data_IF_441828299313
#
_entry.id   IF_441828299313
#
_cell.length_a   1.000
_cell.length_b   1.000
_cell.length_c   1.000
_cell.angle_alpha   90.00
_cell.angle_beta   90.00
_cell.angle_gamma   90.00
#
_symmetry.space_group_name_H-M   'P 1'
#
loop_
_entity.id
_entity.type
_entity.pdbx_description
1 polymer ?
#
# COMPACT_ATOMS: atom_id res chain seq x y z
N UNK A 1 4.65 19.49 -18.05
CA UNK A 1 5.30 18.32 -17.26
C UNK A 1 5.52 17.74 -18.67
N UNK A 2 6.37 16.62 -18.20
CA UNK A 2 6.61 15.36 -18.89
C UNK A 2 4.80 14.44 -18.63
N UNK A 3 4.70 14.05 -19.69
CA UNK A 3 3.26 13.61 -19.51
C UNK A 3 3.58 11.70 -18.51
N UNK A 4 2.89 11.17 -17.43
CA UNK A 4 3.46 10.38 -17.11
C UNK A 4 1.72 9.48 -17.20
N UNK A 5 2.39 7.93 -17.15
CA UNK A 5 1.27 7.16 -16.82
C UNK A 5 1.53 6.22 -15.71
N UNK A 6 0.64 5.99 -14.52
CA UNK A 6 0.97 5.20 -13.33
C UNK A 6 -0.11 4.18 -13.41
N UNK A 7 0.55 2.58 -13.52
CA UNK A 7 0.08 1.32 -14.02
C UNK A 7 0.07 0.86 -12.21
N UNK A 8 -0.85 -0.09 -12.20
CA UNK A 8 -0.85 -0.55 -10.59
C UNK A 8 -1.33 -2.05 -11.16
N UNK A 9 -1.15 -2.76 -9.75
CA UNK A 9 -1.60 -4.36 -9.78
C UNK A 9 -3.07 -4.42 -9.58
N UNK A 10 -4.04 -5.37 -9.98
CA UNK A 10 -5.03 -5.82 -10.01
C UNK A 10 -5.62 -7.07 -9.48
N UNK A 11 -5.53 -8.09 -11.33
CA UNK A 11 -5.78 -9.31 -10.89
C UNK A 11 -4.11 -9.73 -10.76
N UNK A 12 -3.10 -9.28 -11.41
CA UNK A 12 -1.83 -9.83 -11.55
C UNK A 12 -1.04 -9.09 -10.72
N UNK A 13 -0.42 -9.31 -9.83
CA UNK A 13 0.44 -8.30 -8.51
C UNK A 13 1.71 -7.53 -9.90
N UNK A 14 2.14 -8.45 -10.40
CA UNK A 14 3.80 -8.08 -11.43
C UNK A 14 3.84 -8.81 -12.60
N UNK A 15 3.88 -8.11 -13.80
CA UNK A 15 4.01 -6.30 -13.87
C UNK A 15 3.07 -6.00 -13.53
N UNK A 16 2.65 -4.67 -13.11
CA UNK A 16 1.64 -3.86 -13.34
C UNK A 16 0.71 -3.30 -14.03
N UNK A 17 -0.80 -3.58 -14.37
CA UNK A 17 -0.85 -3.40 -16.49
C UNK A 17 -1.92 -2.65 -16.16
N UNK A 18 -3.03 -2.65 -15.26
CA UNK A 18 -3.74 -1.20 -14.97
C UNK A 18 -3.99 -0.21 -14.82
N UNK A 19 -4.16 1.41 -15.81
CA UNK A 19 -4.26 2.56 -15.53
C UNK A 19 -4.94 3.00 -13.83
N UNK A 20 -3.88 3.60 -13.10
CA UNK A 20 -4.60 3.91 -12.27
C UNK A 20 -4.71 5.18 -12.43
N UNK A 21 -6.32 6.10 -11.45
CA UNK A 21 -6.99 7.39 -11.15
C UNK A 21 -5.72 8.33 -10.05
N UNK A 22 -5.16 8.75 -10.72
CA UNK A 22 -3.72 9.52 -9.78
C UNK A 22 -4.57 10.72 -9.69
N UNK A 23 -4.45 11.01 -8.02
CA UNK A 23 -5.10 11.88 -7.10
C UNK A 23 -6.40 11.31 -7.27
N UNK A 24 -7.19 10.92 -7.11
CA UNK A 24 -8.69 10.25 -7.03
C UNK A 24 -8.55 9.02 -6.32
N UNK A 25 -10.07 8.43 -6.88
CA UNK A 25 -11.00 7.44 -5.88
C UNK A 25 -9.75 6.21 -5.67
N UNK A 26 -9.53 5.25 -5.36
CA UNK A 26 -8.99 4.01 -4.13
C UNK A 26 -8.67 2.93 -5.53
N UNK A 27 -7.84 2.27 -5.94
CA UNK A 27 -8.20 0.90 -6.93
C UNK A 27 -7.93 0.09 -6.08
N UNK A 28 -9.27 -0.90 -6.15
CA UNK A 28 -9.40 -2.30 -5.74
C UNK A 28 -8.09 -2.72 -6.49
N UNK A 29 -7.79 -3.53 -5.13
CA UNK A 29 -6.50 -5.04 -5.70
C UNK A 29 -7.01 -6.20 -5.16
N UNK A 30 -6.91 -7.16 -5.98
CA UNK A 30 -7.14 -8.66 -5.24
C UNK A 30 -6.45 -9.31 -6.00
N UNK A 31 -5.01 -9.86 -5.70
CA UNK A 31 -4.22 -10.87 -6.27
C UNK A 31 -4.15 -12.66 -4.95
N UNK A 32 -3.73 -12.93 -5.78
CA UNK A 32 -3.19 -14.59 -4.89
C UNK A 32 -3.14 -14.16 -3.78
N UNK A 33 -2.35 -13.48 -3.11
CA UNK A 33 -1.78 -13.73 -1.66
C UNK A 33 -2.17 -12.04 -1.12
N UNK A 34 -2.73 -11.66 -1.76
CA UNK A 34 -3.62 -9.78 -0.70
C UNK A 34 -4.52 -9.44 -1.78
N UNK A 35 -5.44 -8.90 -0.52
CA UNK A 35 -6.42 -7.71 -1.08
C UNK A 35 -6.85 -6.55 -0.02
N UNK A 36 -7.26 -5.81 -0.79
CA UNK A 36 -6.86 -4.12 -0.51
C UNK A 36 -6.93 -2.90 -1.59
N UNK A 37 -6.73 -2.18 -1.31
CA UNK A 37 -6.94 -0.96 -2.33
C UNK A 37 -5.81 0.11 -2.27
N UNK A 38 -5.00 0.14 -3.54
CA UNK A 38 -4.05 1.22 -3.84
C UNK A 38 -4.68 3.02 -4.28
N UNK A 39 -4.04 3.83 -3.56
CA UNK A 39 -4.23 5.42 -3.85
C UNK A 39 -2.77 5.96 -4.31
N UNK A 40 -2.41 6.85 -5.70
CA UNK A 40 -1.38 7.23 -6.19
C UNK A 40 -1.30 8.88 -5.92
N UNK A 41 -1.05 9.53 -4.87
CA UNK A 41 -1.01 11.01 -5.48
C UNK A 41 0.33 11.57 -6.14
N UNK A 42 -0.05 12.57 -6.67
CA UNK A 42 1.17 13.08 -7.23
C UNK A 42 1.01 14.88 -7.58
N UNK A 43 1.56 15.66 -6.99
CA UNK A 43 1.74 17.20 -6.93
C UNK A 43 1.57 17.40 -8.69
N UNK A 44 0.66 18.23 -8.36
CA UNK A 44 0.59 19.45 -10.15
C UNK A 44 0.13 18.15 -10.90
N UNK A 45 -0.25 17.28 -10.89
CA UNK A 45 -0.29 15.83 -12.02
C UNK A 45 -1.49 16.55 -12.67
N UNK A 46 -1.49 16.65 -13.87
CA UNK A 46 -1.91 17.06 -15.33
C UNK A 46 -2.99 15.90 -15.62
N UNK A 47 -4.32 15.35 -15.15
CA UNK A 47 -5.08 14.68 -15.51
C UNK A 47 -5.91 14.63 -16.58
N UNK A 48 -5.98 14.06 -17.68
CA UNK A 48 -7.03 14.24 -18.89
C UNK A 48 -8.49 14.52 -18.29
N UNK A 49 -9.21 15.00 -17.17
CA UNK A 49 -10.02 15.04 -16.46
C UNK A 49 -10.01 15.65 -14.97
N UNK A 50 -11.31 16.11 -14.67
CA UNK A 50 -11.33 17.18 -13.55
C UNK A 50 -10.60 16.73 -12.22
N UNK A 51 -9.60 17.42 -11.95
CA UNK A 51 -8.31 17.60 -10.87
C UNK A 51 -9.51 17.71 -9.85
N UNK A 52 -9.87 15.95 -8.74
CA UNK A 52 -10.59 15.77 -8.05
C UNK A 52 -10.09 16.70 -6.64
N UNK A 53 -10.50 17.24 -6.09
CA UNK A 53 -9.93 17.58 -4.55
C UNK A 53 -9.42 17.16 -3.84
N UNK A 54 -9.34 15.95 -3.64
CA UNK A 54 -8.83 14.70 -3.25
C UNK A 54 -7.14 14.80 -3.12
N UNK A 55 -5.98 15.19 -4.18
CA UNK A 55 -4.80 15.67 -4.57
C UNK A 55 -4.60 16.69 -3.68
N UNK A 56 -5.25 17.99 -3.72
CA UNK A 56 -5.03 19.43 -2.72
C UNK A 56 -5.31 18.86 -1.57
N UNK A 57 -6.67 18.02 -0.95
CA UNK A 57 -6.51 17.57 0.42
C UNK A 57 -5.36 16.93 0.87
N UNK A 58 -5.20 15.59 -0.10
CA UNK A 58 -3.90 15.14 0.54
C UNK A 58 -2.97 15.78 0.77
N UNK A 59 -2.23 16.73 -0.11
CA UNK A 59 -0.85 17.06 -0.13
C UNK A 59 -1.29 18.66 0.77
N UNK A 60 -2.07 19.09 1.25
CA UNK A 60 -2.44 20.02 2.44
C UNK A 60 -2.06 19.29 3.54
N UNK A 61 -2.54 17.83 4.05
CA UNK A 61 -1.89 17.07 5.10
C UNK A 61 -0.25 16.73 4.87
N UNK A 62 0.22 16.72 4.04
CA UNK A 62 1.36 16.25 3.58
C UNK A 62 2.20 17.32 2.96
N UNK A 63 2.19 18.46 3.28
CA UNK A 63 3.23 19.81 2.49
C UNK A 63 4.37 19.34 1.89
N UNK A 64 5.04 18.13 2.78
CA UNK A 64 6.55 18.05 2.35
C UNK A 64 6.41 16.63 1.26
N UNK A 65 5.22 16.71 0.63
CA UNK A 65 5.56 14.95 -0.15
C UNK A 65 5.72 16.25 -1.19
N UNK A 66 5.79 15.24 -2.73
CA UNK A 66 5.67 15.50 -3.93
C UNK A 66 5.26 14.44 -4.50
N UNK A 67 4.84 12.98 -4.13
CA UNK A 67 4.09 12.15 -4.50
C UNK A 67 4.13 11.29 -3.43
N UNK A 68 2.67 10.19 -3.57
CA UNK A 68 2.41 9.50 -2.08
C UNK A 68 1.66 7.90 -3.33
N UNK A 69 2.24 6.93 -2.25
CA UNK A 69 1.69 5.85 -2.45
C UNK A 69 1.53 5.33 -1.28
N UNK A 70 -0.24 5.45 -1.16
CA UNK A 70 -0.96 4.76 -0.16
C UNK A 70 -1.93 3.26 -0.42
N UNK A 71 -1.75 2.39 0.55
CA UNK A 71 -2.03 1.07 0.39
C UNK A 71 -2.65 0.82 1.80
N UNK A 72 -3.70 0.14 1.68
CA UNK A 72 -4.91 -0.56 2.65
C UNK A 72 -5.04 -1.97 2.38
N UNK A 73 -5.19 -2.48 3.16
CA UNK A 73 -5.72 -4.35 3.13
C UNK A 73 -5.03 -5.12 3.94
N UNK A 74 -5.09 -6.55 3.29
CA UNK A 74 -4.47 -7.65 4.57
C UNK A 74 -3.85 -8.81 3.35
N UNK A 75 -3.20 -9.26 3.89
CA UNK A 75 -2.02 -10.34 3.28
C UNK A 75 -2.71 -11.94 4.14
N UNK A 76 -2.58 -12.58 2.43
CA UNK A 76 -3.42 -13.89 2.57
C UNK A 76 -3.16 -14.90 3.26
N UNK A 77 -1.55 -14.72 3.17
CA UNK A 77 -0.50 -16.15 3.22
C UNK A 77 0.96 -15.82 4.12
N UNK A 78 -0.20 -15.56 5.48
CA UNK A 78 0.65 -15.13 7.01
C UNK A 78 2.40 -14.93 6.38
N UNK A 79 2.87 -13.96 5.98
CA UNK A 79 4.08 -13.48 5.54
C UNK A 79 4.47 -13.44 7.10
N UNK A 80 5.42 -13.21 7.31
CA UNK A 80 6.23 -12.77 8.63
C UNK A 80 6.98 -11.52 8.29
N UNK A 81 7.09 -10.51 9.37
CA UNK A 81 7.00 -9.02 9.55
C UNK A 81 8.80 -8.78 8.61
N UNK A 82 9.44 -9.55 8.92
CA UNK A 82 11.00 -9.29 8.70
C UNK A 82 10.81 -9.87 7.35
N UNK A 83 9.83 -10.72 6.41
CA UNK A 83 10.51 -11.15 4.92
C UNK A 83 9.10 -10.45 4.05
N UNK A 84 8.08 -9.45 4.77
CA UNK A 84 7.67 -8.06 3.54
C UNK A 84 8.48 -7.29 3.56
N UNK A 85 8.67 -6.84 2.49
CA UNK A 85 9.24 -5.94 1.41
C UNK A 85 9.13 -5.35 0.38
N UNK A 86 9.05 -3.92 0.84
CA UNK A 86 8.83 -2.86 -0.20
C UNK A 86 9.91 -1.98 -0.66
N UNK A 87 9.78 -2.20 -1.83
CA UNK A 87 10.82 -1.28 -2.53
C UNK A 87 11.11 -0.88 -4.23
N UNK A 88 11.98 -0.44 -4.69
CA UNK A 88 11.94 -0.33 -6.01
C UNK A 88 12.59 -1.49 -6.93
N UNK A 89 11.72 -2.28 -7.98
CA UNK A 89 12.84 -3.20 -8.89
C UNK A 89 13.08 -2.68 -10.22
N UNK A 90 13.77 -2.87 -10.64
CA UNK A 90 14.01 -2.37 -12.23
C UNK A 90 14.18 -3.53 -13.30
N UNK A 91 13.54 -3.52 -14.26
CA UNK A 91 13.60 -4.48 -15.18
C UNK A 91 15.01 -4.57 -16.08
N UNK A 92 15.74 -3.99 -16.21
CA UNK A 92 16.89 -3.73 -16.96
C UNK A 92 18.13 -2.48 -16.29
N UNK A 93 19.30 -3.28 -16.47
CA UNK A 93 20.43 -2.50 -15.48
C UNK A 93 20.61 -0.74 -16.18
N UNK A 94 20.56 -0.69 -15.00
CA UNK A 94 20.17 0.85 -15.09
C UNK A 94 22.20 1.39 -14.65
N UNK A 95 23.25 0.40 -14.23
CA UNK A 95 24.39 0.60 -13.95
C UNK A 95 25.26 1.84 -14.68
N UNK A 96 24.91 1.73 -16.32
CA UNK A 96 25.30 2.95 -17.41
C UNK A 96 24.92 3.85 -17.21
N UNK A 97 23.33 4.32 -16.19
CA UNK A 97 22.73 5.58 -16.36
C UNK A 97 23.48 6.47 -14.70
N UNK A 98 23.91 5.28 -13.88
CA UNK A 98 24.53 5.51 -12.66
C UNK A 98 25.39 7.53 -12.86
N UNK A 99 24.94 8.13 -12.01
CA UNK A 99 25.54 9.25 -12.35
C UNK A 99 26.99 9.37 -11.37
N UNK A 100 28.08 10.02 -11.88
CA UNK A 100 29.28 10.12 -10.94
C UNK A 100 29.19 9.74 -9.73
N UNK A 101 29.51 8.88 -8.50
CA UNK A 101 29.09 9.00 -7.25
C UNK A 101 28.21 8.25 -6.81
N UNK A 102 27.44 7.50 -7.56
CA UNK A 102 26.28 6.79 -6.95
C UNK A 102 26.83 5.99 -5.46
N UNK A 103 27.98 5.05 -5.48
CA UNK A 103 28.42 4.18 -4.50
C UNK A 103 28.80 5.44 -3.29
N UNK A 104 28.68 6.53 -3.07
CA UNK A 104 28.12 7.34 -2.35
C UNK A 104 26.74 7.73 -1.75
N UNK A 105 26.00 7.38 -2.72
CA UNK A 105 24.61 7.51 -2.44
C UNK A 105 24.08 6.92 -1.31
N UNK A 106 24.50 5.18 -1.90
CA UNK A 106 24.25 4.23 -1.27
C UNK A 106 24.78 4.22 0.03
N UNK A 107 25.94 4.82 0.39
CA UNK A 107 26.16 4.88 1.97
C UNK A 107 25.47 5.66 2.52
N UNK A 108 24.80 6.81 2.05
CA UNK A 108 23.83 7.81 2.66
C UNK A 108 22.29 6.99 2.43
N UNK A 109 21.94 6.29 1.63
CA UNK A 109 20.72 5.66 2.02
C UNK A 109 20.53 4.59 3.39
N UNK A 110 21.96 3.81 3.21
CA UNK A 110 21.89 3.54 4.91
C UNK A 110 21.70 3.96 6.14
N UNK A 111 21.99 5.44 6.27
CA UNK A 111 21.78 6.36 6.72
C UNK A 111 20.45 6.73 7.09
N UNK A 112 19.73 6.67 5.98
CA UNK A 112 18.28 6.92 6.24
C UNK A 112 17.55 6.07 6.67
N UNK A 113 17.34 4.61 5.86
CA UNK A 113 16.87 3.32 6.23
C UNK A 113 17.63 2.43 6.25
N UNK A 114 18.29 2.07 7.73
CA UNK A 114 19.74 1.61 8.07
C UNK A 114 18.95 -0.13 7.35
N UNK A 115 17.91 -0.31 6.92
CA UNK A 115 17.60 -1.84 7.02
C UNK A 115 17.26 -2.02 5.30
N UNK A 116 17.53 -0.98 4.20
CA UNK A 116 17.35 -0.84 3.25
C UNK A 116 18.76 -2.06 2.54
N UNK A 117 18.11 -3.07 2.07
CA UNK A 117 19.21 -3.73 1.17
C UNK A 117 18.92 -3.94 -0.30
N UNK A 118 20.07 -3.32 -1.11
CA UNK A 118 19.67 -3.40 -2.19
C UNK A 118 20.77 -3.79 -3.75
N UNK A 119 20.75 -4.26 -4.63
CA UNK A 119 22.11 -4.51 -5.80
C UNK A 119 21.77 -3.17 -7.13
N UNK A 120 22.48 -2.38 -7.10
CA UNK A 120 22.21 -1.40 -8.23
C UNK A 120 22.88 -1.83 -9.04
N UNK A 121 23.68 -2.41 -9.17
CA UNK A 121 24.39 -3.21 -9.68
C UNK A 121 24.16 -4.54 -10.89
N UNK A 122 23.03 -5.28 -10.36
CA UNK A 122 22.73 -6.44 -10.82
C UNK A 122 21.82 -5.99 -12.37
N UNK A 123 21.66 -6.80 -13.22
CA UNK A 123 21.26 -7.10 -14.68
C UNK A 123 19.76 -6.39 -14.69
N UNK A 124 19.25 -6.88 -13.49
CA UNK A 124 18.02 -6.42 -12.47
C UNK A 124 17.97 -5.69 -11.49
N UNK A 125 18.62 -4.51 -10.96
CA UNK A 125 18.63 -4.00 -10.01
C UNK A 125 17.57 -3.91 -9.19
N UNK A 126 17.63 -3.61 -8.13
CA UNK A 126 16.46 -3.04 -7.03
C UNK A 126 17.07 -3.15 -5.60
N UNK A 127 15.82 -2.15 -4.57
CA UNK A 127 16.42 -1.72 -3.19
C UNK A 127 15.01 -1.69 -2.94
N UNK A 128 15.29 -2.53 -1.69
CA UNK A 128 14.32 -3.52 -0.91
C UNK A 128 14.46 -2.98 0.53
N UNK A 129 13.01 -2.84 1.48
CA UNK A 129 13.62 -2.71 2.97
C UNK A 129 12.27 -3.66 3.56
N UNK A 130 12.40 -3.59 4.35
CA UNK A 130 11.10 -4.31 5.65
C UNK A 130 10.27 -3.22 5.62
N UNK A 131 8.82 -3.79 5.27
CA UNK A 131 7.78 -3.00 5.40
C UNK A 131 7.25 -1.93 6.47
N UNK A 132 7.35 -2.79 7.61
CA UNK A 132 7.68 -2.07 9.34
C UNK A 132 8.51 -0.88 9.55
N UNK A 133 9.67 -1.07 8.53
CA UNK A 133 10.50 0.17 8.83
C UNK A 133 10.54 1.42 7.84
N UNK A 134 10.59 0.80 6.76
CA UNK A 134 10.69 1.81 5.70
C UNK A 134 9.87 3.24 5.37
N UNK A 135 8.23 2.45 5.86
CA UNK A 135 7.21 3.28 5.34
C UNK A 135 7.25 4.71 6.19
N UNK A 136 6.67 6.07 5.17
CA UNK A 136 6.53 7.48 5.80
C UNK A 136 5.49 7.11 6.91
N UNK A 137 4.46 5.92 6.92
CA UNK A 137 3.76 6.00 7.83
C UNK A 137 2.93 4.86 7.76
N UNK A 138 2.89 3.85 8.96
CA UNK A 138 2.48 2.49 9.10
C UNK A 138 1.10 2.59 10.15
N UNK A 139 0.01 1.67 10.06
CA UNK A 139 -0.91 1.58 11.08
C UNK A 139 -1.58 0.35 10.62
N UNK A 140 -1.59 -0.88 11.63
CA UNK A 140 -1.37 -2.32 11.71
C UNK A 140 -2.71 -2.48 12.72
N UNK A 141 -3.61 -2.65 12.58
CA UNK A 141 -5.03 -3.04 13.74
C UNK A 141 -5.41 -4.52 13.76
N UNK A 142 -5.42 -5.04 14.31
CA UNK A 142 -6.05 -6.47 14.51
C UNK A 142 -7.86 -6.35 14.56
N UNK A 143 -8.50 -6.91 13.85
CA UNK A 143 -10.08 -6.39 13.76
C UNK A 143 -10.51 -7.20 14.61
N UNK A 144 -11.81 -6.04 14.92
CA UNK A 144 -12.97 -6.74 14.93
C UNK A 144 -14.19 -5.35 14.83
N UNK A 145 -13.68 -4.07 14.08
CA UNK A 145 -14.35 -3.02 13.77
C UNK A 145 -14.87 -2.80 12.32
N UNK A 146 -15.82 -1.68 12.17
CA UNK A 146 -16.84 -1.94 10.73
C UNK A 146 -16.21 -1.52 9.49
N UNK A 147 -16.79 -2.36 8.91
CA UNK A 147 -16.41 -2.25 6.93
C UNK A 147 -17.12 -0.59 6.46
N UNK A 148 -16.42 0.84 7.32
CA UNK A 148 -16.47 1.88 6.25
C UNK A 148 -14.70 3.12 6.54
N UNK A 149 -14.67 2.09 5.29
CA UNK A 149 -13.08 2.74 5.25
C UNK A 149 -13.80 4.32 4.67
N UNK A 150 -13.93 5.19 5.87
CA UNK A 150 -14.18 6.77 5.33
C UNK A 150 -13.53 7.35 4.51
N UNK A 151 -14.07 8.49 3.96
CA UNK A 151 -13.64 9.48 2.68
C UNK A 151 -12.70 10.16 3.76
N UNK A 152 -11.26 9.74 3.97
CA UNK A 152 -9.86 10.15 3.85
C UNK A 152 -8.91 9.41 4.15
N UNK A 153 -7.87 9.46 3.01
CA UNK A 153 -6.62 8.44 2.69
C UNK A 153 -5.42 8.46 3.05
N UNK A 154 -5.15 9.79 3.91
CA UNK A 154 -3.91 9.39 4.43
C UNK A 154 -3.96 8.51 5.10
N UNK A 155 -2.75 7.45 5.58
CA UNK A 155 -2.52 6.96 6.75
C UNK A 155 -1.78 7.38 7.96
N UNK A 156 -2.60 7.28 9.54
CA UNK A 156 -2.06 8.06 10.41
C UNK A 156 -0.57 6.80 11.03
N UNK A 157 -0.30 7.08 11.46
CA UNK A 157 0.96 6.32 12.42
C UNK A 157 0.63 5.65 13.48
N UNK A 158 0.44 4.12 13.24
CA UNK A 158 -0.21 3.59 14.86
C UNK A 158 0.15 2.00 14.00
N UNK A 159 1.54 1.60 14.06
CA UNK A 159 1.80 -0.15 13.70
C UNK A 159 2.64 -0.41 15.44
N UNK A 160 3.04 0.68 16.49
CA UNK A 160 3.28 0.07 17.39
C UNK A 160 2.67 -0.70 18.64
N UNK A 161 1.48 -0.18 18.33
CA UNK A 161 0.68 -1.09 19.74
C UNK A 161 0.55 -2.24 19.03
N UNK A 162 0.52 -2.65 18.56
CA UNK A 162 0.51 -4.62 17.85
C UNK A 162 1.80 -5.23 19.37
N UNK A 163 2.73 -4.15 19.09
CA UNK A 163 3.64 -5.04 20.56
C UNK A 163 3.86 -4.71 21.80
N UNK A 164 2.41 -3.93 21.99
CA UNK A 164 2.24 -3.54 22.71
C UNK A 164 3.06 -2.08 23.54
N UNK A 165 3.31 -1.41 23.20
CA UNK A 165 4.06 -0.48 23.10
C UNK A 165 3.65 1.30 22.82
N UNK A 166 3.50 1.87 23.68
CA UNK A 166 2.86 3.33 23.60
C UNK A 166 3.03 4.10 22.69
N UNK A 167 4.37 3.98 22.05
CA UNK A 167 5.11 5.28 21.07
C UNK A 167 4.03 5.10 19.98
N UNK A 168 3.86 6.20 19.56
CA UNK A 168 3.23 6.54 18.12
C UNK A 168 4.28 7.24 17.37
N UNK A 169 5.00 7.45 17.26
CA UNK A 169 6.16 8.47 16.42
C UNK A 169 7.08 7.16 15.06
N UNK A 170 6.69 8.06 13.88
CA UNK A 170 7.15 7.46 12.99
C UNK A 170 9.05 7.02 13.21
N UNK A 171 9.75 7.57 14.11
CA UNK A 171 10.79 7.74 14.93
C UNK A 171 11.03 6.45 15.36
N UNK A 172 9.95 6.57 16.32
CA UNK A 172 10.33 5.59 17.66
C UNK A 172 10.02 4.12 16.81
N UNK A 173 9.22 3.78 15.64
CA UNK A 173 8.49 2.76 14.77
C UNK A 173 9.64 2.50 14.10
N UNK A 174 10.38 3.71 13.40
CA UNK A 174 11.54 3.31 12.59
C UNK A 174 12.84 2.68 13.34
N UNK A 175 12.71 3.00 14.96
CA UNK A 175 14.11 2.64 15.24
C UNK A 175 13.71 1.02 16.17
N UNK A 176 12.53 0.75 16.10
CA UNK A 176 11.91 -0.51 16.93
C UNK A 176 12.45 -1.28 16.00
N UNK A 177 11.77 -1.13 14.20
CA UNK A 177 11.72 -2.12 13.57
C UNK A 177 12.89 -1.96 12.96
N UNK A 178 14.03 -1.53 13.01
CA UNK A 178 15.57 -1.56 12.65
C UNK A 178 15.81 -2.97 12.82
N UNK A 179 15.20 -3.00 13.63
CA UNK A 179 16.16 -4.71 14.16
C UNK A 179 15.27 -5.87 13.83
N UNK A 180 15.67 -7.29 13.32
CA UNK A 180 14.96 -8.26 12.65
C UNK A 180 13.88 -8.95 13.64
N UNK A 181 14.38 -8.88 15.03
CA UNK A 181 13.81 -9.82 16.38
C UNK A 181 12.55 -8.61 16.47
N UNK A 182 12.18 -7.52 16.47
CA UNK A 182 10.75 -6.89 16.56
C UNK A 182 10.07 -7.09 15.32
N UNK A 183 10.97 -7.52 14.38
CA UNK A 183 9.49 -7.54 13.18
C UNK A 183 9.45 -9.14 13.14
N UNK A 184 10.14 -10.36 13.51
CA UNK A 184 9.78 -11.18 13.52
C UNK A 184 8.63 -11.61 14.29
N UNK A 185 8.38 -11.13 15.19
CA UNK A 185 7.21 -11.37 16.28
C UNK A 185 6.12 -10.67 15.57
N UNK A 186 6.00 -10.09 14.06
CA UNK A 186 4.65 -9.67 13.72
C UNK A 186 4.48 -10.60 12.70
N UNK A 187 3.13 -11.30 12.52
CA UNK A 187 2.95 -12.17 11.17
C UNK A 187 1.83 -11.33 10.34
N UNK A 188 2.03 -11.12 9.28
CA UNK A 188 0.58 -10.41 8.47
C UNK A 188 -0.16 -11.49 8.14
N UNK A 189 -1.42 -11.64 8.24
CA UNK A 189 -1.94 -12.10 7.92
C UNK A 189 -3.70 -11.92 7.40
N UNK A 190 -5.13 -12.86 7.32
CA UNK A 190 -6.07 -12.02 6.81
C UNK A 190 -6.35 -11.17 7.97
N UNK A 191 -5.97 -11.84 8.89
CA UNK A 191 -7.30 -10.65 10.00
C UNK A 191 -6.29 -9.25 10.46
N UNK A 192 -4.62 -9.42 10.04
CA UNK A 192 -4.27 -7.62 10.52
C UNK A 192 -4.54 -6.78 9.28
N UNK A 193 -5.18 -5.72 9.47
CA UNK A 193 -5.59 -4.80 8.63
C UNK A 193 -4.27 -3.94 8.52
N UNK A 194 -3.56 -3.62 7.26
CA UNK A 194 -2.31 -2.92 7.00
C UNK A 194 -2.39 -1.72 6.27
N UNK A 195 -2.19 -0.86 7.12
CA UNK A 195 -2.53 1.08 6.28
C UNK A 195 -0.94 1.33 6.26
N UNK A 196 -0.65 1.33 4.66
CA UNK A 196 1.16 1.80 4.75
C UNK A 196 0.53 3.17 3.58
N UNK A 197 1.33 4.22 3.69
CA UNK A 197 2.16 5.50 3.06
C UNK A 197 3.39 5.64 3.19
N UNK A 198 3.32 5.43 1.46
CA UNK A 198 4.99 5.76 1.05
C UNK A 198 5.37 6.69 0.44
N UNK A 199 6.19 8.01 0.31
CA UNK A 199 6.31 9.29 -0.57
C UNK A 199 7.58 9.66 -0.18
N UNK A 200 8.24 10.57 -1.10
CA UNK A 200 8.72 11.37 -0.81
C UNK A 200 8.98 12.78 -1.36
N UNK A 201 9.34 13.86 -0.62
CA UNK A 201 10.03 15.52 -1.47
C UNK A 201 11.00 15.59 -1.96
N UNK A 202 11.98 14.15 -1.86
CA UNK A 202 13.36 14.42 -2.83
C UNK A 202 12.90 14.34 -3.98
N UNK A 203 11.70 13.46 -4.63
CA UNK A 203 11.68 13.12 -5.85
C UNK A 203 10.58 13.94 -6.45
N UNK A 204 10.77 14.88 -7.60
CA UNK A 204 9.85 15.45 -8.01
C UNK A 204 9.04 14.83 -9.40
N UNK A 205 8.27 14.44 -9.30
CA UNK A 205 8.06 13.60 -10.75
C UNK A 205 7.15 14.18 -11.59
N UNK A 206 6.60 15.72 -11.48
CA UNK A 206 5.96 16.38 -12.10
C UNK A 206 7.21 17.58 -12.78
N UNK A 207 8.56 17.76 -12.72
CA UNK A 207 10.06 18.44 -13.48
C UNK A 207 10.88 17.00 -12.99
N UNK A 208 10.69 15.58 -12.98
CA UNK A 208 11.12 14.51 -13.02
C UNK A 208 13.01 15.26 -12.13
N UNK A 209 12.53 15.23 -11.32
CA UNK A 209 13.90 16.20 -10.95
C UNK A 209 14.21 15.17 -9.11
N UNK A 210 15.35 15.16 -9.15
CA UNK A 210 15.90 14.79 -7.80
C UNK A 210 16.62 16.05 -6.59
N UNK A 211 16.02 16.09 -5.42
CA UNK A 211 16.72 17.12 -4.84
C UNK A 211 17.71 16.17 -3.52
N UNK A 212 18.56 16.39 -3.50
CA UNK A 212 20.18 16.30 -2.21
C UNK A 212 19.10 16.67 -1.25
N UNK A 213 19.35 15.85 0.30
CA UNK A 213 18.85 16.32 1.46
C UNK A 213 20.44 17.31 2.22
N UNK A 214 20.55 18.55 1.89
CA UNK A 214 21.46 19.37 2.48
C UNK A 214 22.68 19.26 2.25
N UNK A 215 23.21 20.45 2.36
CA UNK A 215 24.09 21.27 2.13
C UNK A 215 24.57 21.98 0.87
N UNK A 216 23.65 21.70 -0.60
CA UNK A 216 23.83 22.31 -1.60
C UNK A 216 22.05 22.30 -2.17
N UNK A 217 21.25 23.01 -2.32
CA UNK A 217 20.18 22.83 -3.06
C UNK A 217 20.44 22.24 -4.63
N UNK A 218 21.17 21.17 -5.34
CA UNK A 218 21.02 21.09 -6.65
C UNK A 218 20.05 20.29 -6.28
N UNK A 219 19.10 20.67 -7.57
CA UNK A 219 17.84 20.03 -8.23
C UNK A 219 19.15 19.02 -9.99
N UNK A 220 18.97 17.85 -9.00
CA UNK A 220 19.21 17.41 -10.56
C UNK A 220 18.27 16.47 -11.92
N UNK A 221 18.35 17.46 -12.56
CA UNK A 221 17.27 16.28 -13.98
C UNK A 221 17.64 15.01 -13.79
N UNK A 222 16.13 14.61 -13.85
CA UNK A 222 16.65 12.69 -13.56
C UNK A 222 16.34 11.97 -15.08
N UNK A 223 15.84 13.01 -16.47
CA UNK A 223 15.71 12.86 -17.65
C UNK A 223 17.14 12.87 -18.09
N UNK A 224 18.32 13.21 -17.57
CA UNK A 224 19.55 13.51 -18.20
C UNK A 224 20.14 12.06 -18.19
N UNK A 225 19.94 11.47 -16.83
CA UNK A 225 20.44 10.68 -16.63
C UNK A 225 19.81 9.00 -16.47
N UNK A 226 18.48 9.10 -16.68
CA UNK A 226 17.30 8.25 -16.46
C UNK A 226 17.43 7.45 -17.82
N UNK A 227 17.21 6.01 -18.42
CA UNK A 227 16.50 5.35 -19.88
C UNK A 227 15.34 5.72 -19.94
N UNK A 228 14.91 5.89 -19.74
CA UNK A 228 13.19 5.94 -19.65
C UNK A 228 12.55 4.18 -18.70
N UNK A 229 13.20 3.52 -18.40
CA UNK A 229 12.52 2.33 -18.25
C UNK A 229 11.71 2.62 -16.85
N UNK A 230 10.31 1.97 -16.88
CA UNK A 230 9.67 2.76 -15.30
C UNK A 230 10.15 2.28 -14.25
N UNK A 231 9.61 3.27 -13.71
CA UNK A 231 10.12 3.04 -12.18
C UNK A 231 8.96 1.96 -11.13
N UNK A 232 9.28 0.96 -10.79
CA UNK A 232 8.51 0.06 -10.28
C UNK A 232 8.52 0.02 -8.68
N UNK A 233 7.05 0.60 -8.10
CA UNK A 233 7.54 -0.16 -6.68
C UNK A 233 6.48 -1.32 -6.41
N UNK A 234 6.92 -2.26 -5.74
CA UNK A 234 6.68 -3.43 -5.21
C UNK A 234 7.09 -3.65 -4.07
N UNK A 235 5.40 -4.28 -3.70
CA UNK A 235 5.79 -5.43 -2.00
C UNK A 235 5.70 -6.67 -2.73
N UNK A 236 6.54 -7.19 -1.66
CA UNK A 236 6.85 -8.66 -1.74
C UNK A 236 7.54 -9.31 -0.62
N UNK A 237 6.72 -10.86 -0.46
CA UNK A 237 7.83 -11.63 0.10
C UNK A 237 9.15 -11.60 -0.03
N UNK A 238 10.34 -11.42 1.10
CA UNK A 238 11.49 -11.42 0.83
C UNK A 238 12.34 -12.67 -0.22
N UNK A 239 13.14 -12.63 -1.04
CA UNK A 239 13.39 -13.75 -2.11
C UNK A 239 14.66 -13.23 -2.47
N UNK A 240 15.78 -14.28 -2.88
CA UNK A 240 17.59 -14.24 -3.27
C UNK A 240 16.98 -13.48 -5.02
N UNK A 241 15.99 -13.72 -5.84
CA UNK A 241 15.66 -13.34 -6.90
C UNK A 241 14.30 -11.78 -6.81
N UNK A 242 14.68 -11.07 -6.61
CA UNK A 242 13.72 -10.07 -5.41
C UNK A 242 12.79 -9.20 -7.23
N UNK A 243 13.45 -9.66 -8.34
CA UNK A 243 12.55 -9.08 -9.52
C UNK A 243 11.99 -10.73 -10.38
N UNK A 244 10.78 -10.92 -9.68
CA UNK A 244 10.59 -11.76 -10.21
C UNK A 244 8.81 -11.84 -9.79
N UNK A 245 7.47 -12.47 -10.22
CA UNK A 245 6.60 -12.09 -10.47
C UNK A 245 6.36 -13.22 -9.21
N UNK A 246 6.91 -14.38 -8.74
CA UNK A 246 6.92 -15.15 -7.37
C UNK A 246 7.04 -14.41 -5.71
N UNK A 247 6.00 -14.10 -5.24
CA UNK A 247 5.95 -14.15 -4.24
C UNK A 247 5.80 -12.36 -3.79
N UNK A 248 5.16 -11.62 -5.19
CA UNK A 248 4.64 -10.31 -5.12
C UNK A 248 3.30 -10.22 -4.63
N UNK A 249 3.08 -8.78 -3.81
CA UNK A 249 1.55 -8.98 -3.64
C UNK A 249 0.99 -8.09 -4.43
N UNK A 250 1.84 -6.61 -4.74
CA UNK A 250 1.50 -5.69 -5.64
C UNK A 250 1.83 -4.66 -5.83
N UNK A 251 1.99 -3.62 -7.34
CA UNK A 251 3.17 -3.20 -7.67
C UNK A 251 2.32 -1.73 -8.34
N UNK A 252 2.69 -0.75 -8.33
CA UNK A 252 2.64 0.31 -8.80
C UNK A 252 4.10 1.16 -9.71
N UNK A 253 3.64 1.22 -10.97
CA UNK A 253 4.79 1.68 -12.15
C UNK A 253 4.28 3.12 -12.58
N UNK A 254 5.69 4.02 -12.25
CA UNK A 254 5.27 5.02 -13.31
C UNK A 254 6.18 5.19 -14.51
N UNK A 255 5.32 5.39 -15.46
CA UNK A 255 5.84 5.28 -17.13
C UNK A 255 5.69 6.83 -17.48
N UNK A 256 6.83 7.24 -18.48
CA UNK A 256 6.86 8.60 -19.18
C UNK A 256 6.08 7.90 -20.35
N UNK A 257 5.34 8.59 -20.79
CA UNK A 257 4.22 8.81 -21.95
C UNK A 257 4.24 9.58 -22.85
N UNK A 258 5.23 10.84 -22.74
CA UNK A 258 5.56 11.84 -23.04
C UNK A 258 5.58 11.80 -24.51
N UNK A 259 5.61 11.92 -25.74
CA UNK A 259 6.03 12.02 -27.13
C UNK A 259 7.16 12.37 -26.89
N UNK A 260 7.58 14.14 -26.78
CA UNK A 260 8.82 15.00 -26.92
C UNK A 260 10.08 14.43 -26.21
N UNK A 261 9.56 13.76 -24.78
CA UNK A 261 10.54 13.46 -24.09
C UNK A 261 11.04 11.81 -24.18
N UNK A 262 9.96 11.13 -24.89
CA UNK A 262 10.60 9.91 -25.51
C UNK A 262 11.20 10.02 -26.31
N UNK A 263 11.15 11.04 -27.69
CA UNK A 263 12.13 11.21 -28.79
C UNK A 263 13.46 11.99 -28.63
N UNK A 264 13.13 12.60 -27.15
CA UNK A 264 14.93 13.01 -26.85
C UNK A 264 15.54 11.89 -26.15
N UNK A 265 15.12 11.25 -25.27
CA UNK A 265 15.68 9.64 -24.91
C UNK A 265 16.15 9.07 -26.39
N UNK A 266 15.85 8.77 -27.20
CA UNK A 266 15.71 8.36 -28.67
C UNK A 266 16.84 8.45 -29.12
N UNK A 267 16.74 9.92 -29.46
CA UNK A 267 18.27 10.81 -29.62
C UNK A 267 19.01 10.39 -29.37
N UNK A 268 19.40 10.29 -27.88
CA UNK A 268 20.85 9.74 -27.06
C UNK A 268 20.76 8.51 -27.18
N UNK A 269 20.60 7.32 -28.13
CA UNK A 269 20.52 6.21 -28.10
C UNK A 269 20.38 5.45 -27.25
N UNK A 270 18.72 5.65 -26.18
CA UNK A 270 17.90 5.13 -25.43
C UNK A 270 16.55 4.37 -25.94
N UNK A 271 16.60 3.13 -25.28
CA UNK A 271 14.90 2.99 -25.68
C UNK A 271 13.97 2.59 -24.52
N UNK A 272 12.84 3.21 -24.49
CA UNK A 272 12.10 3.38 -23.69
C UNK A 272 11.37 2.22 -23.73
N UNK A 273 11.39 1.53 -21.87
CA UNK A 273 10.12 0.35 -22.23
C UNK A 273 8.96 0.47 -21.73
N UNK A 274 7.71 0.01 -22.26
CA UNK A 274 6.75 0.63 -22.27
C UNK A 274 6.38 -1.34 -21.70
N UNK A 275 5.45 -0.63 -20.53
CA UNK A 275 4.65 -2.19 -19.90
C UNK A 275 3.65 -2.10 -20.91
N UNK A 276 2.84 -3.47 -20.80
CA UNK A 276 1.38 -4.14 -21.52
C UNK A 276 0.55 -3.62 -20.58
N UNK A 277 -0.58 -2.66 -21.13
CA UNK A 277 -1.68 -1.98 -20.38
C UNK A 277 -2.39 -3.55 -20.59
N UNK A 278 -3.60 -3.85 -19.91
CA UNK A 278 -5.02 -4.13 -19.89
C UNK A 278 -5.83 -2.88 -20.07
N UNK A 279 -6.80 -3.30 -20.84
CA UNK A 279 -7.89 -2.74 -20.79
C UNK A 279 -8.67 -3.09 -19.59
N UNK A 280 -9.66 -1.75 -19.30
CA UNK A 280 -10.22 -1.77 -17.67
C UNK A 280 -11.16 -2.89 -17.99
N UNK A 281 -11.28 -4.25 -17.33
CA UNK A 281 -12.73 -4.92 -17.28
C UNK A 281 -13.32 -4.19 -16.29
N UNK A 282 -14.71 -4.03 -16.95
CA UNK A 282 -16.49 -3.46 -16.38
C UNK A 282 -16.34 -4.08 -15.03
N UNK A 283 -15.85 -3.51 -13.89
CA UNK A 283 -16.59 -4.02 -12.56
C UNK A 283 -17.48 -3.90 -12.26
N UNK A 284 -18.41 -3.25 -13.31
CA UNK A 284 -20.19 -3.08 -13.00
C UNK A 284 -20.77 -4.18 -12.82
N UNK A 285 -20.81 -4.92 -12.76
CA UNK A 285 -21.80 -6.13 -12.82
C UNK A 285 -21.67 -7.53 -11.62
N UNK A 286 -20.99 -7.21 -10.59
CA UNK A 286 -21.48 -8.36 -9.42
C UNK A 286 -21.53 -7.61 -8.11
N UNK A 287 -22.25 -7.15 -7.86
CA UNK A 287 -23.04 -7.23 -6.77
C UNK A 287 -23.47 -8.50 -6.08
N UNK A 288 -23.02 -8.86 -4.68
CA UNK A 288 -23.12 -9.68 -3.92
C UNK A 288 -24.75 -10.07 -4.13
N UNK A 289 -24.90 -11.39 -4.64
CA UNK A 289 -26.11 -11.75 -5.07
C UNK A 289 -26.68 -12.08 -3.44
N UNK A 290 -27.53 -11.39 -2.65
CA UNK A 290 -28.03 -11.45 -1.51
C UNK A 290 -28.81 -12.78 -1.21
N UNK A 291 -27.28 -13.35 0.29
CA UNK A 291 -27.57 -15.02 0.67
C UNK A 291 -28.83 -15.23 0.95
N UNK A 292 -29.66 -15.88 -0.07
CA UNK A 292 -31.31 -16.52 0.04
C UNK A 292 -31.02 -17.00 1.42
N UNK A 293 -32.14 -16.60 1.82
CA UNK A 293 -32.37 -16.60 3.87
C UNK A 293 -33.01 -18.82 3.22
N UNK A 294 -32.16 -19.20 4.13
CA UNK A 294 -32.93 -20.34 4.26
C UNK A 294 -33.85 -20.32 4.98
N UNK A 295 -35.10 -20.93 4.14
CA UNK A 295 -36.37 -20.58 4.84
C UNK A 295 -36.64 -22.27 5.84
N UNK A 296 -37.12 -21.85 6.74
CA UNK A 296 -37.41 -22.67 8.15
C UNK A 296 -38.55 -23.70 7.92
N UNK A 297 -38.12 -24.83 8.05
CA UNK A 297 -39.11 -25.80 7.32
C UNK A 297 -40.43 -25.77 8.83
N UNK A 298 -41.53 -25.77 8.15
CA UNK A 298 -42.96 -25.64 9.27
C UNK A 298 -43.02 -27.03 9.92
N UNK A 299 -42.96 -26.38 11.18
CA UNK A 299 -43.22 -27.13 12.31
C UNK A 299 -44.04 -28.40 12.37
N UNK A 300 -44.28 -29.22 12.15
CA UNK A 300 -45.56 -30.83 12.33
C UNK A 300 -46.32 -30.49 13.75
N UNK A 301 -47.40 -30.32 13.69
CA UNK A 301 -48.74 -30.34 14.54
C UNK A 301 -48.59 -31.56 15.18
N UNK A 302 -48.10 -31.25 16.81
CA UNK A 302 -48.74 -31.69 17.53
C UNK A 302 -50.24 -31.60 17.71
N UNK A 303 -51.01 -33.00 18.51
CA UNK A 303 -52.42 -33.12 18.40
C UNK A 303 -52.63 -32.19 19.79
N UNK A 304 -54.19 -31.69 20.22
CA UNK A 304 -54.95 -31.17 21.35
C UNK A 304 -55.16 -32.60 22.18
N UNK A 305 -55.43 -32.67 23.57
CA UNK A 305 -55.77 -33.51 24.51
C UNK A 305 -55.52 -33.06 25.77
N UNK A 306 -56.55 -32.89 26.75
CA UNK A 306 -57.16 -32.08 27.47
C UNK A 306 -57.42 -31.87 29.23
N UNK A 307 -57.15 -30.57 29.26
CA UNK A 307 -57.08 -29.98 30.52
C UNK A 307 -57.77 -30.71 32.12
N UNK A 308 -57.74 -30.51 33.21
CA UNK A 308 -58.60 -29.41 34.20
C UNK A 308 -57.95 -28.49 34.83
N UNK A 309 -58.72 -27.99 35.14
CA UNK A 309 -58.84 -27.51 36.89
C UNK A 309 -58.01 -26.61 38.06
N UNK A 310 -58.20 -25.26 37.49
CA UNK A 310 -59.10 -24.31 38.69
C UNK A 310 -58.57 -24.52 39.98
N UNK A 311 -58.01 -23.24 40.61
CA UNK A 311 -58.04 -22.82 42.19
C UNK A 311 -56.49 -22.50 42.37
N UNK A 312 -56.48 -21.22 43.31
CA UNK A 312 -57.30 -20.75 43.61
C UNK A 312 -56.66 -19.70 44.46
N UNK A 313 -56.98 -18.30 44.49
CA UNK A 313 -56.55 -16.97 45.75
C UNK A 313 -55.87 -17.63 46.87
N UNK A 314 -54.88 -16.28 46.99
CA UNK A 314 -54.89 -15.38 48.18
C UNK A 314 -53.52 -15.01 48.57
N UNK A 315 -53.55 -14.09 48.64
CA UNK A 315 -52.83 -12.85 49.03
C UNK A 315 -51.83 -13.12 50.66
N UNK A 316 -50.77 -13.17 51.37
CA UNK A 316 -50.17 -12.41 52.28
C UNK A 316 -49.13 -11.73 52.30
N UNK A 317 -48.95 -10.55 53.28
CA UNK A 317 -48.04 -9.83 53.56
C UNK A 317 -46.36 -9.89 53.82
N UNK A 318 -45.60 -9.13 54.25
CA UNK A 318 -44.36 -9.19 55.23
C UNK A 318 -42.97 -9.08 54.50
N UNK A 319 -42.81 -8.53 54.74
CA UNK A 319 -41.22 -7.85 55.40
C UNK A 319 -39.93 -8.36 55.80
N UNK A 320 -38.76 -7.59 55.26
CA UNK A 320 -37.60 -7.10 55.64
C UNK A 320 -36.66 -8.07 56.49
N UNK A 321 -35.59 -8.11 56.55
CA UNK A 321 -34.59 -6.80 56.64
C UNK A 321 -33.04 -8.17 55.96
N UNK A 322 -32.28 -6.67 55.87
CA UNK A 322 -30.81 -6.98 56.15
C UNK A 322 -29.76 -7.80 55.66
N UNK A 323 -28.61 -7.72 54.96
CA UNK A 323 -27.46 -7.11 55.37
C UNK A 323 -26.41 -8.46 55.73
N UNK A 324 -25.43 -8.53 54.76
CA UNK A 324 -24.07 -8.37 55.22
C UNK A 324 -23.61 -8.15 53.68
#
# INVERSE_FOLDING_TARGET
MPKLRVLISTSTAYPPSTQCVVNGPPARVRTEHFEGEISVFIKGFESDGDEGDEGEAFFSSRPELTYALVVRGRYLDNVGGDDLVFGNVFERPIRDSLPWGTAIATRFMHFVDPTLELDVYADKPWALSPVLATMNRLSLTKEEAPTAMGIFRAVEEDALHILDRPETSISDRRKCFGTAENRERITFDSSLQTGMEFGSGLLDLATLSVTLPNSFPLSVSLLSYWDGQPVIYVCRRRSENPVTPEGMYWSVAFEIVDEEAIAALEKRGKSVLALQVKEPVDQAAEAPKPLASEAIPPNVKAETGPGPADRGNAADDSLSDDID
#
